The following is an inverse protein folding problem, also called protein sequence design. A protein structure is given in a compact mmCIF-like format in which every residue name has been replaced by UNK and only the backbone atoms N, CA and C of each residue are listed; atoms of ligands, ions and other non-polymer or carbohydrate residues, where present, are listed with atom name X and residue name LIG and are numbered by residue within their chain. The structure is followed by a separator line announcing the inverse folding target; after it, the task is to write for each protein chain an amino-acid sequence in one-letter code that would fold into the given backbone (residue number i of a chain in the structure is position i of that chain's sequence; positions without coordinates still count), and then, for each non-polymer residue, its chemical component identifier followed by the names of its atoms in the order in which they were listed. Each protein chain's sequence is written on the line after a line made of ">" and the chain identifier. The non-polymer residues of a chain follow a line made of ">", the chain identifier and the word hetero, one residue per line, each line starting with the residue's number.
data_IF_329973563846
#
_entry.id   IF_329973563846
#
_cell.length_a   1.000
_cell.length_b   1.000
_cell.length_c   1.000
_cell.angle_alpha   90.00
_cell.angle_beta   90.00
_cell.angle_gamma   90.00
#
_symmetry.space_group_name_H-M   'P 1'
#
loop_
_entity.id
_entity.type
_entity.pdbx_description
1 polymer ?
#
# COMPACT_ATOMS: atom_id res chain seq x y z
N UNK A 1 -14.40 -18.00 -47.27
CA UNK A 1 -14.79 -18.73 -45.68
C UNK A 1 -14.55 -17.14 -45.14
N UNK A 2 -13.31 -16.67 -45.43
CA UNK A 2 -13.09 -15.23 -44.53
C UNK A 2 -14.42 -14.18 -44.99
N UNK A 3 -14.49 -13.96 -46.48
CA UNK A 3 -15.85 -12.80 -46.85
C UNK A 3 -17.16 -13.28 -46.22
N UNK A 4 -17.29 -14.44 -45.82
CA UNK A 4 -18.50 -14.83 -45.02
C UNK A 4 -19.04 -14.62 -43.76
N UNK A 5 -17.68 -14.85 -42.99
CA UNK A 5 -17.09 -14.48 -41.50
C UNK A 5 -17.48 -13.58 -41.24
N UNK A 6 -16.37 -12.16 -42.43
CA UNK A 6 -16.55 -11.02 -42.28
C UNK A 6 -18.02 -10.04 -41.99
N UNK A 7 -18.64 -10.30 -42.99
CA UNK A 7 -20.14 -10.35 -43.81
C UNK A 7 -21.34 -10.76 -42.36
N UNK A 8 -21.31 -12.01 -41.55
CA UNK A 8 -21.85 -12.25 -40.77
C UNK A 8 -21.19 -11.07 -39.73
N UNK A 9 -19.89 -10.57 -39.31
CA UNK A 9 -19.65 -9.78 -38.48
C UNK A 9 -20.56 -8.49 -38.40
N UNK A 10 -20.30 -8.00 -40.00
CA UNK A 10 -20.82 -6.86 -40.35
C UNK A 10 -22.83 -7.00 -39.84
N UNK A 11 -23.49 -8.26 -40.24
CA UNK A 11 -24.49 -8.03 -40.05
C UNK A 11 -25.11 -8.14 -38.13
N UNK A 12 -23.66 -8.39 -37.69
CA UNK A 12 -23.90 -8.41 -36.01
C UNK A 12 -23.41 -7.63 -35.48
N UNK A 13 -23.00 -6.63 -35.83
CA UNK A 13 -21.57 -5.29 -35.50
C UNK A 13 -22.26 -4.96 -34.04
N UNK A 14 -23.69 -4.49 -33.97
CA UNK A 14 -23.87 -4.04 -32.59
C UNK A 14 -23.50 -5.04 -31.39
N UNK A 15 -23.95 -6.52 -31.49
CA UNK A 15 -23.84 -7.62 -30.75
C UNK A 15 -22.02 -7.73 -30.10
N UNK A 16 -20.97 -7.44 -31.41
CA UNK A 16 -19.66 -7.55 -31.20
C UNK A 16 -19.47 -6.30 -30.51
N UNK A 17 -19.90 -4.96 -30.75
CA UNK A 17 -19.21 -4.23 -30.31
C UNK A 17 -19.98 -3.91 -28.60
N UNK A 18 -20.99 -4.38 -29.05
CA UNK A 18 -21.59 -4.53 -27.24
C UNK A 18 -20.56 -4.87 -26.33
N UNK A 19 -20.35 -6.51 -26.84
CA UNK A 19 -19.49 -7.33 -26.04
C UNK A 19 -17.86 -7.03 -25.83
N UNK A 20 -17.60 -6.30 -27.38
CA UNK A 20 -16.30 -5.56 -27.07
C UNK A 20 -16.19 -4.47 -25.62
N UNK A 21 -17.00 -3.52 -25.64
CA UNK A 21 -17.28 -2.39 -24.80
C UNK A 21 -17.57 -3.03 -23.14
N UNK A 22 -18.20 -4.08 -23.10
CA UNK A 22 -18.58 -4.67 -21.66
C UNK A 22 -16.96 -5.69 -21.49
N UNK A 23 -16.72 -5.88 -22.39
CA UNK A 23 -15.30 -6.42 -21.67
C UNK A 23 -14.08 -5.77 -21.84
N UNK A 24 -14.05 -3.97 -22.58
CA UNK A 24 -12.95 -3.39 -22.26
C UNK A 24 -13.21 -2.51 -21.02
N UNK A 25 -14.61 -2.85 -20.25
CA UNK A 25 -14.87 -1.72 -18.80
C UNK A 25 -15.14 -2.86 -18.24
N UNK A 26 -15.13 -3.92 -18.20
CA UNK A 26 -14.92 -4.90 -16.91
C UNK A 26 -13.26 -5.53 -16.46
N UNK A 27 -12.36 -5.68 -17.85
CA UNK A 27 -11.05 -5.62 -17.75
C UNK A 27 -10.50 -4.12 -16.98
N UNK A 28 -10.98 -3.11 -17.35
CA UNK A 28 -10.28 -1.68 -17.00
C UNK A 28 -10.94 -1.75 -15.59
N UNK A 29 -11.95 -1.80 -14.92
CA UNK A 29 -12.70 -1.92 -13.11
C UNK A 29 -11.70 -2.93 -12.75
N UNK A 30 -11.41 -4.30 -13.35
CA UNK A 30 -9.97 -5.27 -12.53
C UNK A 30 -9.08 -4.35 -12.23
N UNK A 31 -8.69 -3.86 -13.70
CA UNK A 31 -7.15 -3.70 -13.43
C UNK A 31 -7.13 -2.12 -12.34
N UNK A 32 -7.82 -1.06 -12.55
CA UNK A 32 -8.05 -0.60 -11.47
C UNK A 32 -8.21 -0.67 -9.87
N UNK A 33 -8.90 -1.97 -9.95
CA UNK A 33 -9.30 -1.95 -8.76
C UNK A 33 -8.07 -2.90 -7.83
N UNK A 34 -7.02 -3.36 -9.04
CA UNK A 34 -5.95 -4.25 -8.54
C UNK A 34 -4.52 -3.28 -8.48
N UNK A 35 -4.53 -2.07 -9.58
CA UNK A 35 -3.43 -1.35 -9.07
C UNK A 35 -4.25 -0.26 -7.76
N UNK A 36 -5.06 0.03 -7.41
CA UNK A 36 -5.30 0.55 -6.06
C UNK A 36 -5.07 -0.50 -4.86
N UNK A 37 -5.17 -1.26 -5.39
CA UNK A 37 -4.91 -2.47 -3.72
C UNK A 37 -3.66 -2.46 -3.69
N UNK A 38 -2.64 -2.68 -4.82
CA UNK A 38 -1.35 -3.17 -5.62
C UNK A 38 -0.42 -1.85 -4.63
N UNK A 39 -1.27 -0.61 -4.79
CA UNK A 39 -0.72 0.97 -4.12
C UNK A 39 -0.85 0.49 -2.90
N UNK A 40 -1.96 0.53 -2.49
CA UNK A 40 -2.22 0.37 -0.73
C UNK A 40 -1.29 -0.38 -0.10
N UNK A 41 -0.75 -2.06 -0.74
CA UNK A 41 0.31 -2.76 -0.13
C UNK A 41 1.36 -2.43 -0.50
N UNK A 42 2.16 -1.79 -0.99
CA UNK A 42 3.07 -1.45 -1.64
C UNK A 42 3.62 0.68 -1.23
N UNK A 43 3.15 0.68 0.16
CA UNK A 43 3.70 2.51 0.04
C UNK A 43 4.51 2.50 0.18
N UNK A 44 4.97 3.54 -0.65
CA UNK A 44 6.30 3.83 -0.58
C UNK A 44 6.66 4.73 0.40
N UNK A 45 8.33 4.19 0.75
CA UNK A 45 8.97 4.42 1.71
C UNK A 45 8.73 6.24 2.43
N UNK A 46 7.77 6.16 2.50
CA UNK A 46 7.46 7.53 3.32
C UNK A 46 8.14 8.18 4.71
N UNK A 47 9.63 8.73 4.47
CA UNK A 47 10.41 9.22 5.91
C UNK A 47 9.47 9.60 6.69
N UNK A 48 9.12 9.94 8.10
CA UNK A 48 7.81 10.11 8.48
C UNK A 48 7.65 11.70 8.65
N UNK A 49 6.99 12.65 8.32
CA UNK A 49 6.85 13.62 7.57
C UNK A 49 6.72 14.61 9.24
N UNK A 50 6.16 13.98 10.08
CA UNK A 50 5.95 14.45 11.36
C UNK A 50 7.25 14.64 12.12
N UNK A 51 8.17 13.83 11.84
CA UNK A 51 9.94 13.91 12.37
C UNK A 51 10.51 14.73 11.49
N UNK A 52 9.99 15.38 10.08
CA UNK A 52 11.07 15.85 8.79
C UNK A 52 12.08 16.84 9.90
N UNK A 53 11.99 17.89 10.57
CA UNK A 53 12.91 18.76 11.23
C UNK A 53 13.47 18.06 12.08
N UNK A 54 13.36 16.84 12.70
CA UNK A 54 14.29 16.31 13.75
C UNK A 54 15.21 15.43 13.24
N UNK A 55 16.72 15.74 13.36
CA UNK A 55 17.74 15.07 13.09
C UNK A 55 17.86 13.25 13.26
N UNK A 56 16.93 13.60 15.13
CA UNK A 56 17.39 12.11 15.34
C UNK A 56 15.68 11.49 15.55
N UNK A 57 15.24 10.65 15.71
CA UNK A 57 13.59 10.35 16.18
C UNK A 57 13.97 8.51 17.04
N UNK A 58 13.95 9.31 18.37
CA UNK A 58 13.87 7.81 19.19
C UNK A 58 12.79 7.10 19.62
N UNK A 59 12.57 5.96 18.80
CA UNK A 59 11.06 4.91 19.34
C UNK A 59 11.44 4.42 20.44
N UNK A 60 10.58 4.20 21.21
CA UNK A 60 10.15 3.36 22.88
C UNK A 60 10.57 1.69 21.92
N UNK A 61 10.63 0.88 23.10
CA UNK A 61 10.70 -0.48 22.62
C UNK A 61 9.63 -1.38 21.79
N UNK A 62 9.31 -1.49 20.83
CA UNK A 62 8.41 -2.45 20.10
C UNK A 62 8.33 -4.15 20.33
N UNK A 63 9.29 -4.25 20.57
CA UNK A 63 9.27 -6.05 20.76
C UNK A 63 9.53 -6.15 22.31
N UNK A 64 8.97 -6.86 22.64
CA UNK A 64 8.61 -8.36 23.63
C UNK A 64 9.65 -9.66 23.64
N UNK A 65 10.49 -8.93 24.60
CA UNK A 65 11.92 -10.84 24.24
C UNK A 65 11.12 -11.42 25.16
N UNK A 66 10.73 -12.62 25.63
CA UNK A 66 10.58 -13.64 26.91
C UNK A 66 11.08 -14.63 26.73
N UNK A 67 12.30 -14.94 26.92
CA UNK A 67 13.16 -16.16 26.45
C UNK A 67 14.02 -15.77 25.65
N UNK A 68 13.60 -17.16 24.72
CA UNK A 68 14.00 -16.97 23.49
C UNK A 68 13.20 -16.60 22.13
N UNK A 69 12.80 -16.07 22.84
CA UNK A 69 10.91 -15.48 21.80
C UNK A 69 10.99 -14.69 21.46
N UNK A 70 11.11 -13.32 20.80
CA UNK A 70 11.04 -11.71 20.58
C UNK A 70 10.06 -11.72 19.71
N UNK A 71 8.67 -11.03 20.06
CA UNK A 71 7.36 -10.59 19.49
C UNK A 71 7.25 -9.19 19.53
N UNK A 72 6.59 -8.58 18.12
CA UNK A 72 6.20 -6.94 17.82
C UNK A 72 4.97 -6.89 18.69
N UNK A 73 5.36 -6.07 19.64
CA UNK A 73 4.25 -5.69 20.54
C UNK A 73 2.86 -4.67 19.86
N UNK A 74 1.57 -4.89 20.34
CA UNK A 74 0.86 -4.26 19.70
C UNK A 74 0.56 -2.99 19.70
N UNK A 75 0.99 -2.41 21.11
CA UNK A 75 0.78 -0.90 21.20
C UNK A 75 2.73 -0.91 21.68
N UNK A 76 3.15 -0.10 20.94
CA UNK A 76 4.63 0.54 21.39
C UNK A 76 4.48 1.00 22.39
N UNK A 77 5.90 0.76 22.67
CA UNK A 77 5.70 1.46 24.37
C UNK A 77 6.45 2.99 24.44
N UNK A 78 6.04 3.74 25.19
CA UNK A 78 6.50 4.88 25.61
C UNK A 78 8.25 4.59 25.54
N UNK A 79 8.48 6.13 24.84
CA UNK A 79 10.03 5.88 25.37
C UNK A 79 10.51 5.80 27.05
N UNK A 80 11.18 5.16 27.29
CA UNK A 80 12.03 4.80 28.90
C UNK A 80 12.13 6.57 29.49
N UNK A 81 11.79 6.34 30.68
CA UNK A 81 11.66 7.99 31.38
C UNK A 81 13.01 8.10 31.53
N UNK A 82 14.18 7.05 32.05
CA UNK A 82 15.79 7.25 31.94
C UNK A 82 16.01 7.56 31.34
N UNK A 83 15.83 6.92 30.01
CA UNK A 83 16.43 7.58 28.04
C UNK A 83 16.17 8.58 27.98
N UNK A 84 14.35 9.32 28.34
CA UNK A 84 14.13 10.39 28.17
C UNK A 84 15.19 11.58 29.16
N UNK A 85 15.11 11.18 30.05
CA UNK A 85 16.11 12.13 30.95
C UNK A 85 17.62 12.56 30.89
N UNK A 86 18.34 10.91 30.21
CA UNK A 86 19.37 11.10 29.39
C UNK A 86 19.52 12.22 27.97
N UNK A 87 18.38 12.22 27.22
CA UNK A 87 18.68 12.72 26.18
C UNK A 87 18.05 14.23 26.25
N UNK A 88 17.38 14.71 27.35
CA UNK A 88 17.32 15.78 28.05
C UNK A 88 18.67 16.86 28.18
N UNK A 89 19.61 16.20 28.77
CA UNK A 89 20.74 16.71 28.93
C UNK A 89 21.46 17.09 27.59
N UNK A 90 21.49 16.23 26.09
CA UNK A 90 21.76 16.63 25.05
C UNK A 90 21.01 17.74 24.43
N UNK A 91 20.01 17.83 24.84
CA UNK A 91 19.24 19.49 23.74
C UNK A 91 17.60 19.24 24.33
N UNK A 92 17.09 19.79 23.91
CA UNK A 92 15.47 19.99 24.26
C UNK A 92 14.93 18.47 22.97
N UNK A 93 14.46 17.68 23.75
CA UNK A 93 13.41 16.38 23.06
C UNK A 93 11.93 16.22 23.16
#
# INVERSE_FOLDING_TARGET
>A
MLSVVLGGLRTRWVTLAGSFVALALGVGLIATTVLGLAAALDPPVRKPVRFAASPVVVRGTDTLTVGRKTKKLFHPQAVDKELLRELRTLGPV
#
